data_IF_861286300608
#
_entry.id   IF_861286300608
#
_cell.length_a   1.000
_cell.length_b   1.000
_cell.length_c   1.000
_cell.angle_alpha   90.00
_cell.angle_beta   90.00
_cell.angle_gamma   90.00
#
_symmetry.space_group_name_H-M   'P 1'
#
loop_
_entity.id
_entity.type
_entity.pdbx_description
1 polymer ?
#
# COMPACT_ATOMS: atom_id res chain seq x y z
N UNK A 1 35.79 10.04 -12.05
CA UNK A 1 35.28 8.78 -11.22
C UNK A 1 33.97 9.41 -10.36
N UNK A 2 33.02 8.75 -11.22
CA UNK A 2 31.48 9.31 -10.73
C UNK A 2 31.21 7.71 -9.64
N UNK A 3 31.15 7.87 -8.51
CA UNK A 3 30.40 6.88 -7.44
C UNK A 3 29.23 7.17 -7.52
N UNK A 4 28.44 6.25 -8.48
CA UNK A 4 26.93 5.93 -8.25
C UNK A 4 26.49 5.59 -7.00
N UNK A 5 25.18 6.42 -6.66
CA UNK A 5 25.29 5.99 -5.28
C UNK A 5 24.24 5.01 -5.22
N UNK A 6 24.71 3.72 -4.66
CA UNK A 6 23.67 2.33 -4.65
C UNK A 6 22.87 2.24 -3.38
N UNK A 7 21.72 3.14 -3.75
CA UNK A 7 20.44 2.85 -3.06
C UNK A 7 20.31 1.25 -3.24
N UNK A 8 19.90 0.34 -1.57
CA UNK A 8 20.16 -0.67 -1.67
C UNK A 8 19.06 -1.16 -2.45
N UNK A 9 18.71 -1.15 -3.34
CA UNK A 9 17.83 -1.67 -4.42
C UNK A 9 17.79 -3.03 -3.97
N UNK A 10 16.75 -4.18 -3.44
CA UNK A 10 16.61 -5.74 -3.39
C UNK A 10 16.95 -5.86 -4.71
N UNK A 11 17.14 -7.08 -5.19
CA UNK A 11 17.08 -7.96 -6.54
C UNK A 11 15.79 -8.27 -6.71
N UNK A 12 15.54 -7.27 -8.33
CA UNK A 12 14.12 -7.79 -9.01
C UNK A 12 13.26 -9.09 -8.39
N UNK A 13 14.08 -10.18 -8.54
CA UNK A 13 13.19 -11.64 -8.63
C UNK A 13 13.00 -11.34 -6.66
N UNK A 14 13.24 -10.51 -5.27
CA UNK A 14 12.79 -10.80 -4.33
C UNK A 14 11.52 -9.80 -4.56
N UNK A 15 11.53 -9.35 -5.06
CA UNK A 15 10.11 -8.02 -5.33
C UNK A 15 9.02 -8.73 -5.62
N UNK A 16 9.10 -10.26 -6.35
CA UNK A 16 8.07 -11.11 -6.90
C UNK A 16 6.93 -11.57 -6.05
N UNK A 17 5.53 -11.01 -6.19
CA UNK A 17 4.44 -10.97 -5.40
C UNK A 17 4.25 -12.51 -5.00
N UNK A 18 4.55 -13.62 -4.72
CA UNK A 18 4.25 -14.93 -4.21
C UNK A 18 3.18 -15.50 -3.14
N UNK A 19 3.09 -14.52 -3.20
CA UNK A 19 1.76 -14.54 -1.59
C UNK A 19 0.65 -14.34 -2.11
N UNK A 20 -0.85 -15.09 -1.75
CA UNK A 20 -1.74 -14.68 -2.09
C UNK A 20 -2.76 -14.06 -1.30
N UNK A 21 -3.97 -13.41 -1.13
CA UNK A 21 -4.68 -12.60 -0.40
C UNK A 21 -6.00 -13.11 -0.97
N UNK A 22 -6.64 -14.22 -0.45
CA UNK A 22 -8.44 -14.23 -0.58
C UNK A 22 -9.50 -13.54 0.27
N UNK A 23 -10.38 -12.71 -0.36
CA UNK A 23 -11.16 -11.81 0.14
C UNK A 23 -12.90 -12.22 -0.11
N UNK A 24 -13.93 -12.77 0.77
CA UNK A 24 -14.63 -12.71 0.39
C UNK A 24 -15.91 -11.46 0.83
N UNK A 25 -16.77 -11.12 -0.65
CA UNK A 25 -17.65 -9.71 -0.92
C UNK A 25 -18.98 -10.08 -0.40
N UNK A 26 -19.79 -9.56 0.11
CA UNK A 26 -21.25 -9.26 -0.41
C UNK A 26 -21.47 -9.02 -1.43
N UNK A 27 -22.95 -8.88 -2.07
CA UNK A 27 -23.34 -8.60 -3.45
C UNK A 27 -23.41 -6.99 -3.57
N UNK A 28 -23.68 -6.25 -2.38
CA UNK A 28 -23.36 -4.83 -2.11
C UNK A 28 -21.94 -4.38 -2.08
N UNK A 29 -21.35 -5.06 -1.49
CA UNK A 29 -19.87 -4.46 -1.52
C UNK A 29 -18.96 -4.72 -2.66
N UNK A 30 -19.11 -6.27 -3.58
CA UNK A 30 -18.77 -6.49 -5.07
C UNK A 30 -19.52 -5.23 -5.81
N UNK A 31 -20.62 -4.92 -5.87
CA UNK A 31 -20.98 -3.45 -6.87
C UNK A 31 -20.80 -2.27 -6.38
N UNK A 32 -20.50 -2.36 -5.17
CA UNK A 32 -19.79 -0.71 -4.83
C UNK A 32 -18.65 -0.67 -5.34
N UNK A 33 -17.73 -1.71 -5.51
CA UNK A 33 -16.09 -2.15 -5.95
C UNK A 33 -16.25 -1.71 -7.44
N UNK A 34 -16.98 -2.84 -8.12
CA UNK A 34 -16.98 -2.41 -9.60
C UNK A 34 -17.85 -0.93 -9.99
N UNK A 35 -18.32 -0.58 -9.58
CA UNK A 35 -19.02 1.04 -9.83
C UNK A 35 -18.12 1.97 -9.22
N UNK A 36 -16.83 1.55 -8.59
CA UNK A 36 -15.75 2.56 -8.20
C UNK A 36 -14.46 2.07 -9.15
N UNK A 37 -14.45 0.64 -9.50
CA UNK A 37 -13.52 0.69 -10.59
C UNK A 37 -13.91 1.35 -12.51
N UNK A 38 -15.18 1.32 -12.60
CA UNK A 38 -15.69 1.95 -13.87
C UNK A 38 -15.60 3.47 -13.66
N UNK A 39 -15.85 4.23 -12.09
CA UNK A 39 -15.70 5.37 -12.18
C UNK A 39 -14.81 6.11 -12.71
N UNK A 40 -13.78 5.42 -11.95
CA UNK A 40 -12.17 6.22 -12.00
C UNK A 40 -11.52 4.96 -12.95
N UNK A 41 -11.89 4.07 -13.88
CA UNK A 41 -11.24 3.77 -14.64
C UNK A 41 -10.28 2.69 -14.29
N UNK A 42 -10.44 1.89 -13.81
CA UNK A 42 -9.43 1.38 -12.52
C UNK A 42 -8.81 -0.31 -13.68
N UNK A 43 -7.94 -0.03 -14.37
CA UNK A 43 -7.56 -1.04 -15.38
C UNK A 43 -7.16 -2.00 -14.50
N UNK A 44 -6.48 -2.21 -13.12
CA UNK A 44 -6.03 -3.09 -12.67
C UNK A 44 -6.51 -3.45 -11.29
N UNK A 45 -7.93 -3.78 -10.98
CA UNK A 45 -8.43 -3.94 -9.64
C UNK A 45 -7.13 -4.80 -8.56
N UNK A 46 -6.25 -6.01 -8.48
CA UNK A 46 -5.56 -6.40 -8.04
C UNK A 46 -4.65 -5.16 -7.25
N UNK A 47 -3.95 -4.60 -8.33
CA UNK A 47 -3.10 -3.43 -8.22
C UNK A 47 -3.76 -2.12 -7.18
N UNK A 48 -4.95 -2.06 -7.96
CA UNK A 48 -5.91 -1.03 -6.75
C UNK A 48 -5.63 -1.51 -5.56
N UNK A 49 -6.36 -2.71 -5.39
CA UNK A 49 -6.66 -3.17 -4.16
C UNK A 49 -5.33 -3.14 -2.90
N UNK A 50 -4.27 -3.72 -3.88
CA UNK A 50 -2.87 -3.68 -3.14
C UNK A 50 -2.65 -2.74 -2.38
N UNK A 51 -2.67 -1.50 -3.33
CA UNK A 51 -1.95 0.06 -3.28
C UNK A 51 -3.04 0.60 -1.89
N UNK A 52 -4.50 0.21 -1.69
CA UNK A 52 -5.11 1.02 -1.44
C UNK A 52 -4.98 0.43 -0.08
N UNK A 53 -5.02 -0.93 0.31
CA UNK A 53 -4.51 -2.08 1.93
C UNK A 53 -3.01 -1.15 2.27
N UNK A 54 -2.49 -1.43 1.77
CA UNK A 54 -0.89 -0.87 1.88
C UNK A 54 -0.81 0.31 2.32
N UNK A 55 -1.65 1.43 1.67
CA UNK A 55 -1.68 2.56 2.07
C UNK A 55 -1.93 3.09 3.49
N UNK A 56 -3.69 2.59 3.88
CA UNK A 56 -3.75 2.48 5.10
C UNK A 56 -2.96 1.91 6.00
N UNK A 57 -2.37 0.70 5.99
CA UNK A 57 -1.86 -0.68 6.68
C UNK A 57 -0.33 0.47 7.20
N UNK A 58 0.24 1.26 6.38
CA UNK A 58 1.27 1.86 6.76
C UNK A 58 0.77 3.21 7.19
N UNK A 59 -0.18 3.56 6.79
CA UNK A 59 -0.54 4.76 7.52
C UNK A 59 -0.70 5.07 8.83
N UNK A 60 -1.62 3.84 9.69
CA UNK A 60 -1.95 3.31 10.68
C UNK A 60 -0.84 2.74 11.60
N UNK A 61 0.48 2.20 10.71
CA UNK A 61 1.81 1.30 11.27
C UNK A 61 2.72 3.14 12.25
N UNK A 62 2.51 3.93 10.88
CA UNK A 62 3.30 5.34 11.12
C UNK A 62 2.59 6.45 12.04
N UNK A 63 1.27 6.49 12.55
CA UNK A 63 0.23 6.37 13.27
C UNK A 63 0.89 6.34 14.70
N UNK A 64 0.83 4.85 14.77
CA UNK A 64 1.16 3.90 16.25
C UNK A 64 2.45 4.09 16.70
N UNK A 65 3.34 4.68 15.76
CA UNK A 65 4.40 4.49 15.65
C UNK A 65 5.04 5.27 17.28
N UNK A 66 5.47 4.98 18.44
CA UNK A 66 5.70 6.10 19.38
C UNK A 66 6.74 7.12 19.53
N UNK A 67 6.47 8.29 18.81
CA UNK A 67 7.38 9.51 18.51
C UNK A 67 8.36 9.47 19.82
N UNK A 68 9.77 9.58 19.65
CA UNK A 68 10.74 10.02 20.26
C UNK A 68 10.45 10.95 21.17
N UNK A 69 10.07 12.00 20.83
CA UNK A 69 9.51 13.45 21.44
C UNK A 69 7.90 13.09 21.24
N UNK A 70 7.36 13.85 22.09
CA UNK A 70 6.15 14.24 22.13
C UNK A 70 6.04 15.92 21.74
N UNK A 71 4.86 16.37 21.09
CA UNK A 71 4.81 17.23 19.92
C UNK A 71 5.04 18.72 20.66
N UNK A 72 4.75 18.31 21.99
CA UNK A 72 4.42 19.21 23.09
C UNK A 72 6.38 19.72 23.80
N UNK A 73 7.20 18.61 23.46
CA UNK A 73 8.78 18.38 23.34
C UNK A 73 9.03 19.15 22.65
N UNK A 74 8.94 19.20 21.23
CA UNK A 74 9.07 19.70 19.63
C UNK A 74 9.32 21.54 19.68
N UNK A 75 8.71 21.46 20.36
CA UNK A 75 8.12 23.50 20.35
C UNK A 75 8.78 24.18 21.28
#
# INVERSE_FOLDING_TARGET
>A
MSRKNRHNVLPRATMLRKKAIQIRLNEAEHKAVETYCSRFKVENRSRWIRETLMKEVIHRLESDTPLLFREEEMR
#
